data_IF_442064085266
#
_entry.id   IF_442064085266
#
_cell.length_a   1.000
_cell.length_b   1.000
_cell.length_c   1.000
_cell.angle_alpha   90.00
_cell.angle_beta   90.00
_cell.angle_gamma   90.00
#
_symmetry.space_group_name_H-M   'P 1'
#
loop_
_entity.id
_entity.type
_entity.pdbx_description
1 polymer ?
#
# COMPACT_ATOMS: atom_id res chain seq x y z
N UNK A 1 2.07 6.71 -3.39
CA UNK A 1 0.66 7.44 -3.25
C UNK A 1 0.81 8.64 -2.22
N UNK A 2 0.42 9.68 -2.58
CA UNK A 2 0.89 11.27 -1.43
C UNK A 2 -0.05 10.84 -0.44
N UNK A 3 -0.60 9.91 0.25
CA UNK A 3 -1.35 9.59 1.33
C UNK A 3 -0.72 9.51 3.25
N UNK A 4 -0.07 10.29 3.34
CA UNK A 4 0.55 9.97 4.39
C UNK A 4 0.00 9.62 5.61
N UNK A 5 0.49 9.18 7.16
CA UNK A 5 -0.24 8.87 8.47
C UNK A 5 -1.42 9.86 9.14
N UNK A 6 -1.22 11.69 8.25
CA UNK A 6 -1.99 12.56 8.45
C UNK A 6 -3.58 12.70 7.74
N UNK A 7 -3.27 11.53 6.60
CA UNK A 7 -4.88 11.57 5.71
C UNK A 7 -5.64 10.70 6.70
N UNK A 8 -6.98 11.48 7.04
CA UNK A 8 -7.65 10.84 7.87
C UNK A 8 -8.35 9.93 7.65
N UNK A 9 -9.33 9.26 8.60
CA UNK A 9 -10.08 8.32 7.94
C UNK A 9 -11.10 8.04 6.84
N UNK A 10 -11.30 9.32 7.07
CA UNK A 10 -12.33 10.06 5.88
C UNK A 10 -12.15 9.68 4.61
N UNK A 11 -10.64 10.86 4.50
CA UNK A 11 -9.84 10.82 2.73
C UNK A 11 -9.83 9.32 2.60
N UNK A 12 -9.24 8.16 3.79
CA UNK A 12 -8.92 6.81 3.19
C UNK A 12 -10.21 6.18 2.76
N UNK A 13 -11.27 6.76 3.40
CA UNK A 13 -12.69 6.18 2.61
C UNK A 13 -13.33 6.18 1.74
N UNK A 14 -13.18 7.71 1.73
CA UNK A 14 -13.88 8.61 0.39
C UNK A 14 -13.12 8.21 -0.91
N UNK A 15 -11.59 7.89 -1.00
CA UNK A 15 -10.65 7.15 -2.59
C UNK A 15 -10.72 5.59 -2.03
N UNK A 16 -10.46 5.12 -1.31
CA UNK A 16 -10.45 3.87 -1.17
C UNK A 16 -11.71 2.92 -1.04
N UNK A 17 -12.96 3.91 -0.47
CA UNK A 17 -14.29 3.01 -0.02
C UNK A 17 -14.11 2.12 1.04
N UNK A 18 -12.91 1.86 1.77
CA UNK A 18 -12.18 0.85 2.70
C UNK A 18 -12.46 1.85 3.66
N UNK A 19 -12.36 0.98 5.46
CA UNK A 19 -11.71 1.93 6.78
C UNK A 19 -10.18 2.19 6.68
N UNK A 20 -9.78 2.93 7.53
CA UNK A 20 -8.70 2.87 8.02
C UNK A 20 -7.68 1.65 8.69
N UNK A 21 -8.66 0.61 9.24
CA UNK A 21 -8.27 -0.74 9.44
C UNK A 21 -8.31 -1.50 8.29
N UNK A 22 -9.25 -1.63 7.41
CA UNK A 22 -8.91 -2.29 6.18
C UNK A 22 -7.66 -2.49 5.36
N UNK A 23 -7.36 -0.65 5.14
CA UNK A 23 -6.34 -0.34 4.68
C UNK A 23 -5.19 -0.53 5.13
N UNK A 24 -5.01 -0.20 6.69
CA UNK A 24 -3.87 -0.82 7.28
C UNK A 24 -3.63 -2.40 7.17
N UNK A 25 -4.40 -3.12 6.79
CA UNK A 25 -4.33 -4.70 6.72
C UNK A 25 -4.03 -4.92 5.54
N UNK A 26 -4.07 -3.95 4.36
CA UNK A 26 -3.95 -4.29 3.21
C UNK A 26 -2.40 -3.67 2.69
N UNK A 27 -2.19 -2.91 3.34
CA UNK A 27 -0.92 -1.79 3.60
C UNK A 27 0.46 -2.90 4.21
N UNK A 28 -0.49 -3.38 5.37
CA UNK A 28 0.72 -4.61 5.89
C UNK A 28 0.93 -6.15 5.62
N UNK A 29 -0.20 -6.30 4.67
CA UNK A 29 0.26 -7.56 3.80
C UNK A 29 0.67 -7.03 2.35
N UNK A 30 0.97 -6.02 1.40
CA UNK A 30 1.53 -5.49 1.15
C UNK A 30 3.11 -5.20 0.94
N UNK A 31 3.23 -4.85 2.23
CA UNK A 31 5.22 -4.62 2.92
C UNK A 31 5.74 -6.17 2.96
N UNK A 32 4.47 -7.16 4.02
CA UNK A 32 4.98 -8.73 4.23
C UNK A 32 5.35 -9.12 2.41
N UNK A 33 4.76 -8.88 2.02
CA UNK A 33 5.06 -9.55 0.16
C UNK A 33 6.38 -9.17 -0.38
N UNK A 34 6.88 -8.13 0.25
CA UNK A 34 7.92 -7.05 -0.40
C UNK A 34 7.50 -6.31 -1.65
N UNK A 35 6.05 -6.06 -1.83
CA UNK A 35 5.67 -5.56 -3.15
C UNK A 35 5.44 -3.84 -2.90
N UNK A 36 5.56 -3.39 -2.15
CA UNK A 36 5.98 -1.96 -1.63
C UNK A 36 6.74 -1.81 -0.18
N UNK A 37 7.23 -0.51 -0.73
CA UNK A 37 7.56 0.44 0.92
C UNK A 37 7.37 1.11 1.57
N UNK A 38 7.55 1.76 2.40
CA UNK A 38 6.82 2.50 3.53
C UNK A 38 7.76 3.39 4.05
N UNK A 39 8.33 4.66 3.14
CA UNK A 39 9.18 5.78 3.99
C UNK A 39 8.36 6.10 5.03
N UNK A 40 8.79 6.78 5.94
CA UNK A 40 8.20 7.02 7.62
C UNK A 40 8.35 8.83 7.29
N UNK A 41 9.41 9.46 6.23
CA UNK A 41 10.01 10.29 6.94
C UNK A 41 9.47 11.84 6.41
N UNK A 42 8.53 11.58 5.56
CA UNK A 42 8.02 12.53 4.64
C UNK A 42 6.21 12.65 5.11
N UNK A 43 5.37 11.37 4.94
CA UNK A 43 4.36 8.89 4.21
C UNK A 43 4.32 8.73 2.87
N UNK A 44 4.58 8.26 2.05
CA UNK A 44 4.76 7.58 0.46
C UNK A 44 4.99 6.44 0.77
N UNK A 45 4.35 5.64 0.46
CA UNK A 45 4.01 3.97 -0.04
C UNK A 45 4.20 4.00 -1.38
N UNK A 46 5.47 3.34 -1.87
CA UNK A 46 6.11 3.06 -3.53
C UNK A 46 5.92 1.74 -3.45
N UNK A 47 5.05 1.79 -4.87
CA UNK A 47 5.62 0.11 -4.93
C UNK A 47 6.99 -0.10 -5.48
N UNK A 48 7.58 -1.57 -5.15
CA UNK A 48 9.03 -2.01 -5.21
C UNK A 48 9.07 -3.15 -6.21
N UNK A 49 7.91 -4.18 -6.04
CA UNK A 49 8.05 -4.73 -7.31
C UNK A 49 6.49 -5.07 -7.73
N UNK A 50 6.07 -4.88 -8.91
CA UNK A 50 4.72 -5.23 -9.52
C UNK A 50 4.26 -6.73 -9.11
N UNK A 51 2.94 -6.74 -8.27
CA UNK A 51 2.60 -8.19 -8.20
C UNK A 51 2.68 -8.68 -9.27
N UNK A 52 2.02 -8.38 -10.71
CA UNK A 52 1.56 -8.75 -11.87
C UNK A 52 2.68 -8.63 -12.69
N UNK A 53 3.68 -8.85 -12.15
CA UNK A 53 5.37 -9.33 -12.43
C UNK A 53 5.68 -10.83 -12.25
N UNK A 54 4.75 -11.67 -12.14
CA UNK A 54 5.17 -12.89 -11.00
C UNK A 54 5.04 -13.80 -12.01
N UNK A 55 5.86 -14.88 -12.85
CA UNK A 55 5.46 -15.72 -13.38
C UNK A 55 5.14 -15.80 -14.81
N UNK A 56 5.43 -14.98 -15.75
CA UNK A 56 5.47 -15.91 -17.66
C UNK A 56 7.04 -16.16 -17.88
N UNK A 57 7.73 -17.13 -16.72
CA UNK A 57 8.68 -17.77 -16.91
C UNK A 57 8.57 -19.42 -16.79
N UNK A 58 9.04 -19.71 -18.04
CA UNK A 58 8.97 -21.36 -17.78
C UNK A 58 9.99 -22.12 -16.74
N UNK A 59 9.50 -23.10 -15.60
CA UNK A 59 9.93 -24.65 -15.82
C UNK A 59 9.16 -25.45 -14.84
#
# INVERSE_FOLDING_TARGET
LPFYDKSSAQEIKSYFGISKSAFKRAVGHLLKAGLIEEDKTAGTITLIKDPEENDNGED
#
